data_IF_446723585460
#
_entry.id   IF_446723585460
#
_cell.length_a   1.000
_cell.length_b   1.000
_cell.length_c   1.000
_cell.angle_alpha   90.00
_cell.angle_beta   90.00
_cell.angle_gamma   90.00
#
_symmetry.space_group_name_H-M   'P 1'
#
loop_
_entity.id
_entity.type
_entity.pdbx_description
1 polymer ?
#
# COMPACT_ATOMS: atom_id res chain seq x y z
N UNK A 1 -17.16 12.84 -16.00
CA UNK A 1 -17.25 12.16 -17.37
C UNK A 1 -18.62 11.62 -17.48
N UNK A 2 -19.16 11.38 -18.73
CA UNK A 2 -20.65 10.83 -19.42
C UNK A 2 -21.17 9.60 -18.25
N UNK A 3 -22.24 9.86 -17.06
CA UNK A 3 -22.72 9.14 -16.32
C UNK A 3 -22.79 7.87 -17.35
N UNK A 4 -22.35 6.56 -16.81
CA UNK A 4 -22.77 5.37 -17.66
C UNK A 4 -24.34 5.11 -16.84
N UNK A 5 -25.32 5.48 -17.61
CA UNK A 5 -26.63 5.01 -16.77
C UNK A 5 -27.36 3.97 -17.00
N UNK A 6 -26.70 3.11 -17.97
CA UNK A 6 -27.69 1.61 -17.75
C UNK A 6 -26.37 0.93 -18.48
N UNK A 7 -25.46 0.62 -17.74
CA UNK A 7 -24.29 -0.78 -17.68
C UNK A 7 -24.30 -1.22 -16.38
N UNK A 8 -24.51 -2.72 -16.72
CA UNK A 8 -24.26 -4.05 -15.93
C UNK A 8 -22.59 -3.30 -15.13
N UNK A 9 -22.34 -3.36 -13.77
CA UNK A 9 -20.83 -3.90 -13.23
C UNK A 9 -21.20 -5.67 -13.00
N UNK A 10 -19.49 -6.10 -13.44
CA UNK A 10 -19.25 -7.20 -13.63
C UNK A 10 -18.18 -7.41 -12.34
N UNK A 11 -17.79 -7.81 -11.12
CA UNK A 11 -17.32 -7.73 -10.10
C UNK A 11 -15.81 -8.88 -10.69
N UNK A 12 -14.53 -8.63 -10.84
CA UNK A 12 -13.76 -9.90 -10.62
C UNK A 12 -12.85 -9.34 -9.21
N UNK A 13 -11.74 -10.36 -8.91
CA UNK A 13 -11.05 -10.69 -8.00
C UNK A 13 -10.09 -9.34 -8.17
N UNK A 14 -9.20 -8.81 -9.21
CA UNK A 14 -8.43 -7.86 -9.69
C UNK A 14 -8.60 -7.01 -11.00
N UNK A 15 -8.02 -5.94 -11.32
CA UNK A 15 -7.97 -5.34 -12.47
C UNK A 15 -6.98 -6.29 -13.62
N UNK A 16 -6.40 -7.12 -13.47
CA UNK A 16 -5.97 -7.85 -14.22
C UNK A 16 -6.09 -9.42 -14.31
N UNK A 17 -7.48 -9.83 -13.75
CA UNK A 17 -8.41 -10.61 -14.10
C UNK A 17 -9.36 -10.14 -15.34
N UNK A 18 -9.77 -8.56 -14.77
CA UNK A 18 -10.30 -7.88 -15.88
C UNK A 18 -9.93 -7.44 -16.94
N UNK A 19 -8.75 -7.70 -16.98
CA UNK A 19 -8.26 -7.55 -18.53
C UNK A 19 -8.13 -8.76 -19.14
N UNK A 20 -8.35 -10.36 -18.34
CA UNK A 20 -8.05 -11.20 -19.18
C UNK A 20 -9.21 -11.31 -20.08
N UNK A 21 -10.88 -10.98 -18.97
CA UNK A 21 -12.05 -11.49 -19.10
C UNK A 21 -12.29 -10.52 -20.36
N UNK A 22 -11.72 -9.03 -20.41
CA UNK A 22 -12.78 -7.96 -21.35
C UNK A 22 -11.65 -8.60 -22.89
N UNK A 23 -10.34 -9.59 -22.90
CA UNK A 23 -9.87 -9.87 -24.10
C UNK A 23 -10.80 -11.26 -24.72
N UNK A 24 -11.61 -11.86 -24.04
CA UNK A 24 -12.11 -12.88 -24.21
C UNK A 24 -14.25 -12.57 -24.68
N UNK A 25 -13.95 -11.38 -24.31
CA UNK A 25 -15.47 -10.54 -24.25
C UNK A 25 -16.03 -9.87 -26.00
N UNK A 26 -17.23 -9.06 -26.01
CA UNK A 26 -18.12 -9.22 -27.03
C UNK A 26 -18.08 -7.55 -26.97
N UNK A 27 -18.37 -7.39 -28.34
CA UNK A 27 -18.33 -5.54 -28.49
C UNK A 27 -19.62 -4.88 -27.50
N UNK A 28 -18.92 -3.63 -26.92
CA UNK A 28 -19.98 -3.59 -26.20
C UNK A 28 -19.51 -3.79 -24.57
N UNK A 29 -18.71 -4.49 -23.90
CA UNK A 29 -17.90 -4.77 -23.02
C UNK A 29 -16.96 -4.24 -22.61
N UNK A 30 -16.65 -3.74 -21.61
CA UNK A 30 -15.32 -2.77 -21.53
C UNK A 30 -14.53 -3.55 -20.00
N UNK A 31 -13.58 -2.95 -19.27
CA UNK A 31 -12.67 -3.05 -18.06
C UNK A 31 -11.86 -1.98 -17.42
N UNK A 32 -11.63 -1.92 -16.67
CA UNK A 32 -10.70 -1.22 -15.61
C UNK A 32 -9.65 -2.01 -15.86
N UNK A 33 -8.56 -1.48 -16.03
CA UNK A 33 -7.27 -2.10 -16.46
C UNK A 33 -6.76 -0.82 -15.86
N UNK A 34 -4.93 -1.70 -15.35
CA UNK A 34 -3.27 -0.57 -15.49
C UNK A 34 -3.29 -0.36 -16.82
N UNK A 35 -2.57 0.58 -17.02
CA UNK A 35 -2.06 1.34 -18.17
C UNK A 35 -0.89 -0.07 -18.74
N UNK A 36 -0.05 -0.14 -18.07
CA UNK A 36 0.88 -1.27 -18.63
C UNK A 36 0.66 -2.47 -19.18
N UNK A 37 -0.62 -2.98 -19.22
CA UNK A 37 -1.31 -4.06 -19.65
C UNK A 37 -1.20 -3.78 -20.89
N UNK A 38 -1.89 -2.96 -21.28
CA UNK A 38 -2.39 -2.09 -22.79
C UNK A 38 -0.41 -1.77 -23.19
N UNK A 39 -0.33 -3.01 -24.53
CA UNK A 39 1.08 -2.84 -25.08
C UNK A 39 0.83 -3.06 -26.70
N UNK A 40 2.02 -3.15 -27.67
CA UNK A 40 1.83 -3.67 -29.01
C UNK A 40 1.11 -5.02 -29.55
N UNK A 41 0.79 -6.24 -29.06
CA UNK A 41 0.44 -7.43 -28.65
C UNK A 41 -1.29 -6.75 -28.08
N UNK A 42 -1.06 -6.40 -26.96
CA UNK A 42 -2.52 -6.31 -26.58
C UNK A 42 -3.19 -4.94 -26.92
N UNK A 43 -3.86 -4.36 -27.45
CA UNK A 43 -4.45 -3.46 -28.28
C UNK A 43 -6.13 -3.40 -28.61
N UNK A 44 -6.55 -2.77 -27.76
CA UNK A 44 -7.96 -2.60 -28.20
C UNK A 44 -8.57 -0.76 -28.84
N UNK A 45 -9.39 -1.59 -29.88
CA UNK A 45 -9.58 -0.27 -31.06
C UNK A 45 -10.07 0.95 -30.35
N UNK A 46 -10.50 1.07 -28.75
CA UNK A 46 -11.23 1.79 -27.81
C UNK A 46 -10.64 1.51 -26.11
N UNK A 47 -9.93 3.00 -26.17
CA UNK A 47 -9.52 2.85 -24.29
C UNK A 47 -9.62 4.45 -24.11
N UNK A 48 -9.84 4.96 -23.10
CA UNK A 48 -9.85 5.93 -22.12
C UNK A 48 -8.91 5.94 -21.06
N UNK A 49 -8.19 6.82 -21.29
CA UNK A 49 -6.93 7.12 -20.13
C UNK A 49 -7.56 7.67 -18.57
N UNK A 50 -6.36 7.37 -17.64
CA UNK A 50 -6.88 8.35 -16.38
C UNK A 50 -8.54 8.56 -15.62
N UNK A 51 -9.21 7.35 -15.71
CA UNK A 51 -10.53 7.44 -15.29
C UNK A 51 -10.87 7.42 -13.63
N UNK A 52 -9.44 7.40 -13.17
CA UNK A 52 -10.20 7.63 -11.83
C UNK A 52 -10.68 9.20 -11.34
N UNK A 53 -10.99 8.91 -10.31
CA UNK A 53 -11.73 10.13 -9.44
C UNK A 53 -11.48 10.37 -8.71
N UNK A 54 -9.43 10.49 -8.37
CA UNK A 54 -8.54 10.99 -8.07
C UNK A 54 -7.06 10.65 -8.78
N UNK A 55 -6.20 12.09 -8.76
CA UNK A 55 -5.34 11.74 -9.64
C UNK A 55 -4.22 11.90 -8.37
N UNK A 56 -4.52 11.49 -6.77
CA UNK A 56 -3.40 11.47 -6.04
C UNK A 56 -3.13 10.06 -5.44
N UNK A 57 -3.76 8.80 -6.08
CA UNK A 57 -4.20 7.86 -5.50
C UNK A 57 -2.25 6.69 -6.01
N UNK A 58 -2.21 6.68 -5.16
CA UNK A 58 -0.66 6.08 -4.96
C UNK A 58 -0.23 4.85 -3.99
N UNK A 59 0.13 4.07 -4.59
CA UNK A 59 0.47 2.97 -3.58
C UNK A 59 1.85 2.63 -3.76
N UNK A 60 2.40 2.50 -1.90
CA UNK A 60 3.56 2.29 -1.82
C UNK A 60 3.78 0.88 -1.67
N UNK A 61 4.99 0.34 -2.22
CA UNK A 61 5.66 -0.86 -2.18
C UNK A 61 6.94 -0.97 -1.46
N UNK A 62 7.09 -2.04 -1.12
CA UNK A 62 8.70 -2.32 0.00
C UNK A 62 9.23 -3.45 -0.71
N UNK A 63 10.33 -3.68 -1.07
CA UNK A 63 10.99 -4.29 -1.86
C UNK A 63 12.02 -5.31 -0.35
N UNK A 64 11.74 -6.49 -0.70
CA UNK A 64 12.46 -7.22 0.52
C UNK A 64 13.82 -8.26 -0.35
N UNK A 65 15.19 -8.34 0.45
CA UNK A 65 16.10 -8.68 0.34
C UNK A 65 16.16 -10.13 1.64
N UNK A 66 17.17 -10.80 1.52
CA UNK A 66 17.82 -11.27 2.35
C UNK A 66 19.17 -10.60 2.76
N UNK A 67 19.95 -9.92 1.85
CA UNK A 67 20.97 -9.64 2.02
C UNK A 67 21.18 -7.99 2.69
N UNK A 68 21.79 -7.70 3.62
CA UNK A 68 22.09 -6.92 4.33
C UNK A 68 22.74 -5.59 3.44
N UNK A 69 22.23 -4.42 3.51
CA UNK A 69 23.04 -3.24 2.73
C UNK A 69 23.94 -2.76 4.13
N UNK A 70 25.42 -2.30 3.33
CA UNK A 70 26.22 -1.57 4.26
C UNK A 70 25.36 -0.04 4.91
N UNK A 71 25.58 0.17 5.84
CA UNK A 71 25.42 1.67 6.07
C UNK A 71 26.16 2.50 5.10
N UNK A 72 25.72 3.29 5.01
CA UNK A 72 26.29 4.49 4.35
C UNK A 72 25.61 5.92 5.15
N UNK A 73 26.35 6.33 5.91
CA UNK A 73 25.86 7.76 6.66
C UNK A 73 25.15 9.17 6.00
N UNK A 74 25.93 8.87 4.28
CA UNK A 74 25.56 9.85 3.57
C UNK A 74 24.31 9.55 2.86
N UNK A 75 23.51 8.46 2.99
CA UNK A 75 22.32 8.51 2.68
C UNK A 75 20.92 8.30 3.52
N UNK A 76 19.47 8.46 3.08
CA UNK A 76 18.54 8.99 3.87
C UNK A 76 18.02 7.13 4.19
N UNK A 77 18.13 7.10 5.20
CA UNK A 77 17.07 5.31 5.68
C UNK A 77 15.63 5.51 5.97
N UNK A 78 14.53 4.69 5.59
CA UNK A 78 13.50 4.64 6.39
C UNK A 78 13.59 3.19 7.22
N UNK A 79 13.50 3.58 8.30
CA UNK A 79 13.36 2.40 9.56
C UNK A 79 12.24 1.68 9.66
N UNK A 80 11.23 0.78 9.38
CA UNK A 80 10.55 -0.20 9.79
C UNK A 80 10.51 -0.97 10.64
N UNK A 81 10.00 -0.73 11.88
CA UNK A 81 9.79 -1.92 12.70
C UNK A 81 8.70 -2.33 13.34
N UNK A 82 8.27 -3.22 14.20
CA UNK A 82 7.14 -4.06 15.19
C UNK A 82 7.43 -3.60 16.40
N UNK A 83 6.55 -3.00 17.52
CA UNK A 83 6.88 -3.08 18.92
C UNK A 83 5.51 -4.10 18.62
N UNK A 84 6.15 -5.72 19.45
CA UNK A 84 5.30 -6.53 19.83
C UNK A 84 4.87 -6.41 21.51
N UNK A 85 3.79 -7.23 21.80
CA UNK A 85 3.66 -7.11 23.00
C UNK A 85 3.13 -6.23 24.31
N UNK A 86 2.54 -5.06 23.41
CA UNK A 86 2.43 -3.48 24.26
C UNK A 86 0.92 -4.22 25.30
N UNK A 87 1.14 -3.91 26.42
CA UNK A 87 0.29 -4.38 27.00
C UNK A 87 -1.15 -3.16 26.54
N UNK A 88 -2.14 -3.80 26.63
CA UNK A 88 -3.62 -3.04 26.02
C UNK A 88 -3.91 -2.35 27.08
N UNK A 89 -3.74 -1.20 27.67
CA UNK A 89 -4.39 -0.03 28.68
C UNK A 89 -4.15 0.93 27.78
N UNK A 90 -4.73 1.64 28.25
CA UNK A 90 -5.19 3.67 28.00
C UNK A 90 -3.11 3.94 28.37
N UNK A 91 -3.31 4.50 27.15
CA UNK A 91 -1.74 5.57 26.96
C UNK A 91 -0.77 4.58 26.48
N UNK A 92 -0.92 3.55 26.18
CA UNK A 92 0.80 2.40 25.75
C UNK A 92 0.79 2.96 24.84
N UNK A 93 0.46 3.25 23.35
CA UNK A 93 0.54 3.87 22.25
C UNK A 93 1.28 5.28 22.46
N UNK A 94 0.47 6.10 23.14
CA UNK A 94 1.00 7.60 23.60
C UNK A 94 2.20 7.45 24.44
N UNK A 95 2.70 6.54 25.47
CA UNK A 95 4.20 6.21 25.87
C UNK A 95 5.29 5.94 24.94
N UNK A 96 5.09 4.66 23.64
CA UNK A 96 5.26 4.62 22.66
C UNK A 96 6.20 5.68 21.87
N UNK A 97 5.28 6.83 21.53
CA UNK A 97 5.42 7.31 20.08
C UNK A 97 5.80 8.61 20.99
N UNK A 98 6.26 9.17 22.70
CA UNK A 98 6.39 9.83 23.60
C UNK A 98 8.03 9.68 23.66
N UNK A 99 8.54 8.16 23.44
CA UNK A 99 10.07 7.81 23.03
C UNK A 99 10.58 8.56 22.23
N UNK A 100 9.64 8.24 20.47
CA UNK A 100 10.15 8.32 19.56
C UNK A 100 10.83 10.48 19.60
N UNK A 101 9.20 11.09 20.15
CA UNK A 101 9.05 12.46 19.89
C UNK A 101 10.55 12.96 21.03
N UNK A 102 10.53 12.50 22.07
CA UNK A 102 11.46 12.60 23.06
C UNK A 102 13.25 13.20 22.24
N UNK A 103 13.44 12.07 21.56
CA UNK A 103 14.40 11.79 20.34
C UNK A 103 14.69 12.64 19.43
N UNK A 104 13.42 13.63 18.96
CA UNK A 104 13.59 14.54 17.88
C UNK A 104 13.34 13.71 16.29
N UNK A 105 12.76 12.11 16.43
CA UNK A 105 12.65 10.94 15.51
C UNK A 105 11.65 11.47 14.83
N UNK A 106 11.26 11.35 13.99
CA UNK A 106 10.12 11.73 12.77
C UNK A 106 9.27 10.15 12.43
N UNK A 107 8.40 9.87 12.91
CA UNK A 107 7.41 8.94 12.18
C UNK A 107 6.60 9.29 10.66
N UNK A 108 6.82 8.52 9.82
CA UNK A 108 5.90 8.55 8.70
C UNK A 108 4.78 8.01 8.67
N UNK A 109 4.14 6.76 9.74
CA UNK A 109 3.02 5.96 9.69
C UNK A 109 3.08 5.21 11.09
N UNK A 110 1.93 5.03 11.51
CA UNK A 110 1.64 4.71 12.48
C UNK A 110 0.62 3.15 12.27
N UNK A 111 0.57 1.84 12.51
CA UNK A 111 -0.73 1.32 12.34
C UNK A 111 -0.47 0.18 13.44
N UNK A 112 -1.96 0.41 14.33
CA UNK A 112 -1.86 -1.09 14.76
C UNK A 112 -3.09 -2.10 14.33
N UNK A 113 -2.29 -3.29 14.44
CA UNK A 113 -2.71 -4.27 14.48
C UNK A 113 -3.32 -5.68 15.36
N UNK A 114 -4.39 -5.53 15.88
CA UNK A 114 -4.81 -7.11 16.51
C UNK A 114 -3.93 -8.28 16.24
N UNK A 115 -3.19 -9.02 17.43
CA UNK A 115 -1.99 -9.84 17.57
C UNK A 115 -3.01 -11.15 16.58
N UNK A 116 -4.15 -11.09 16.77
CA UNK A 116 -5.51 -12.65 16.54
C UNK A 116 -5.03 -13.49 17.63
N UNK A 117 -3.72 -13.58 18.44
CA UNK A 117 -3.40 -14.76 19.48
C UNK A 117 -4.29 -14.53 20.84
N UNK A 118 -4.58 -13.12 21.43
CA UNK A 118 -5.11 -12.71 22.51
C UNK A 118 -6.24 -11.82 22.20
N UNK A 119 -6.98 -11.78 23.08
CA UNK A 119 -7.56 -10.22 22.53
C UNK A 119 -7.16 -9.60 23.61
N UNK A 120 -7.34 -8.19 23.24
CA UNK A 120 -6.40 -7.04 23.93
C UNK A 120 -4.73 -7.15 23.60
N UNK A 121 -4.18 -7.63 22.70
CA UNK A 121 -3.26 -7.16 22.59
C UNK A 121 -2.94 -7.06 21.10
N UNK A 122 -1.50 -5.98 20.75
CA UNK A 122 -1.41 -5.13 19.40
C UNK A 122 -0.33 -5.20 19.17
N UNK A 123 0.23 -5.66 17.40
CA UNK A 123 1.08 -5.00 17.14
C UNK A 123 1.17 -3.13 16.74
N UNK A 124 2.33 -2.50 17.06
CA UNK A 124 2.76 -1.31 16.42
C UNK A 124 3.39 -1.25 15.53
N UNK A 125 3.19 -1.05 14.03
CA UNK A 125 4.04 -1.30 13.31
C UNK A 125 4.27 0.61 12.62
N UNK A 126 5.58 0.63 12.61
CA UNK A 126 5.92 1.93 12.60
C UNK A 126 7.00 2.34 11.88
N UNK A 127 7.17 3.74 10.92
CA UNK A 127 8.15 3.91 10.34
C UNK A 127 9.04 5.16 10.03
N UNK A 128 9.73 4.82 10.66
CA UNK A 128 11.15 6.28 10.50
C UNK A 128 11.25 6.64 9.85
N UNK A 129 11.61 7.92 9.78
CA UNK A 129 12.14 8.55 8.38
C UNK A 129 13.39 8.94 9.10
N UNK A 130 14.08 8.84 8.11
CA UNK A 130 15.76 9.47 8.21
C UNK A 130 16.40 8.52 9.31
N UNK A 131 16.21 7.40 9.71
CA UNK A 131 17.25 6.98 10.46
C UNK A 131 17.45 5.66 10.22
N UNK A 132 18.38 5.14 10.72
CA UNK A 132 18.97 3.56 10.38
C UNK A 132 19.64 3.33 12.24
N UNK A 133 18.53 1.73 12.00
CA UNK A 133 19.25 1.15 13.70
C UNK A 133 20.93 0.34 13.47
N UNK A 134 21.52 0.62 14.33
CA UNK A 134 22.53 -0.34 14.33
C UNK A 134 22.15 -1.23 14.54
N UNK A 135 21.93 -2.56 14.46
CA UNK A 135 22.18 -4.02 15.54
C UNK A 135 23.40 -4.26 16.33
#
# INVERSE_FOLDING_TARGET
MKKLTNTKFIITESNGESFIEVKKGVLGEAAVVPKFLLNMSNKFPFNIENITDSIDNKTRFIVLSKETINYDANKPYNTSMVIMNAINKPGELSKILTEFSRNYINLTSTISRPTKKTLGKYYFLLILKDVMLKK
#
